data_IF_462602745677
#
_entry.id   IF_462602745677
#
_cell.length_a   1.000
_cell.length_b   1.000
_cell.length_c   1.000
_cell.angle_alpha   90.00
_cell.angle_beta   90.00
_cell.angle_gamma   90.00
#
_symmetry.space_group_name_H-M   'P 1'
#
loop_
_entity.id
_entity.type
_entity.pdbx_description
1 polymer ?
#
# COMPACT_ATOMS: atom_id res chain seq x y z
N UNK A 1 -23.59 -14.41 -16.62
CA UNK A 1 -22.51 -13.51 -16.90
C UNK A 1 -21.44 -14.30 -15.81
N UNK A 2 -20.38 -14.69 -16.07
CA UNK A 2 -19.70 -14.06 -17.30
C UNK A 2 -18.67 -12.77 -16.24
N UNK A 3 -17.86 -12.12 -15.52
CA UNK A 3 -16.78 -11.79 -15.19
C UNK A 3 -15.97 -12.48 -14.62
N UNK A 4 -15.33 -13.36 -15.06
CA UNK A 4 -14.49 -14.46 -14.70
C UNK A 4 -13.22 -14.60 -15.56
N UNK A 5 -13.20 -13.65 -16.53
CA UNK A 5 -11.96 -13.98 -17.67
C UNK A 5 -11.44 -12.21 -17.68
N UNK A 6 -11.17 -11.19 -16.68
CA UNK A 6 -10.61 -10.03 -16.71
C UNK A 6 -9.52 -10.38 -15.36
N UNK A 7 -8.28 -11.16 -15.02
CA UNK A 7 -7.50 -11.06 -14.17
C UNK A 7 -6.39 -11.87 -14.95
N UNK A 8 -6.03 -11.24 -16.03
CA UNK A 8 -4.90 -11.25 -16.28
C UNK A 8 -3.81 -10.47 -15.34
N UNK A 9 -3.35 -11.27 -14.16
CA UNK A 9 -2.51 -11.01 -13.25
C UNK A 9 -2.71 -9.51 -13.08
N UNK A 10 -4.14 -9.03 -12.07
CA UNK A 10 -3.63 -7.49 -11.92
C UNK A 10 -3.06 -7.09 -10.80
N UNK A 11 -1.62 -7.07 -11.08
CA UNK A 11 -0.50 -7.03 -9.91
C UNK A 11 -0.56 -5.77 -9.18
N UNK A 12 -0.68 -5.53 -7.87
CA UNK A 12 0.06 -4.47 -7.42
C UNK A 12 1.13 -4.28 -6.76
N UNK A 13 2.28 -3.72 -7.96
CA UNK A 13 3.67 -4.07 -7.20
C UNK A 13 4.03 -2.93 -6.56
N UNK A 14 5.00 -3.76 -5.64
CA UNK A 14 5.88 -3.07 -5.09
C UNK A 14 7.06 -3.15 -4.66
N UNK A 15 7.84 -1.44 -5.28
CA UNK A 15 9.14 -1.44 -5.37
C UNK A 15 9.71 -0.83 -4.18
N UNK A 16 10.97 -1.29 -3.24
CA UNK A 16 11.41 -0.47 -2.73
C UNK A 16 12.96 -0.18 -2.92
N UNK A 17 13.10 1.34 -3.30
CA UNK A 17 14.42 2.45 -3.54
C UNK A 17 15.13 3.03 -2.12
N UNK A 18 16.69 2.01 -2.32
CA UNK A 18 17.18 3.36 -1.16
C UNK A 18 17.27 4.36 -1.50
N UNK A 19 17.31 5.38 0.18
CA UNK A 19 17.43 7.12 -0.08
C UNK A 19 18.90 7.11 0.25
N UNK A 20 19.87 7.29 -0.39
CA UNK A 20 21.04 7.75 -0.28
C UNK A 20 21.33 9.10 0.73
N UNK A 21 21.07 9.22 1.61
CA UNK A 21 21.74 10.26 2.48
C UNK A 21 22.90 10.26 2.63
N UNK A 22 23.42 11.91 2.00
CA UNK A 22 24.94 11.68 2.81
C UNK A 22 24.93 12.03 3.93
N UNK A 23 25.74 11.21 5.02
CA UNK A 23 26.86 11.33 6.01
C UNK A 23 26.16 11.39 7.13
N UNK A 24 24.96 10.56 7.63
CA UNK A 24 25.31 10.54 9.52
C UNK A 24 24.01 9.86 9.80
N UNK A 25 23.48 8.87 9.22
CA UNK A 25 22.08 8.21 9.49
C UNK A 25 22.56 6.92 9.59
N UNK A 26 22.61 6.27 10.74
CA UNK A 26 22.89 4.83 11.19
C UNK A 26 21.89 3.39 10.74
N UNK A 27 21.08 3.79 9.78
CA UNK A 27 20.66 3.15 8.83
C UNK A 27 19.68 3.89 7.92
N UNK A 28 19.74 3.71 6.70
CA UNK A 28 18.86 4.37 6.01
C UNK A 28 17.53 4.18 5.54
N UNK A 29 17.08 5.30 5.62
CA UNK A 29 15.55 4.84 5.34
C UNK A 29 15.07 4.37 3.26
N UNK A 30 13.71 4.13 3.71
CA UNK A 30 13.49 3.07 2.03
C UNK A 30 12.16 4.01 1.87
N UNK A 31 12.36 4.26 0.41
CA UNK A 31 11.27 4.76 0.06
C UNK A 31 10.53 3.73 -0.88
N UNK A 32 9.01 3.29 -0.32
CA UNK A 32 8.89 2.42 -1.47
C UNK A 32 7.41 2.70 -2.26
N UNK A 33 7.31 2.47 -3.42
CA UNK A 33 6.52 3.01 -4.41
C UNK A 33 5.78 1.49 -4.95
N UNK A 34 4.21 2.19 -4.60
CA UNK A 34 3.21 0.93 -4.61
C UNK A 34 2.70 1.49 -5.83
N UNK A 35 2.28 0.78 -7.00
CA UNK A 35 1.53 0.75 -8.00
C UNK A 35 0.47 0.05 -8.41
N UNK A 36 -0.41 0.27 -8.48
CA UNK A 36 -1.56 0.10 -9.15
C UNK A 36 -1.96 -0.41 -10.82
N UNK A 37 -1.75 -1.82 -11.25
CA UNK A 37 -1.32 -2.27 -12.35
C UNK A 37 -2.97 -2.36 -13.09
N UNK A 38 -3.59 -2.66 -12.25
CA UNK A 38 -4.86 -2.98 -12.46
C UNK A 38 -6.21 -2.20 -13.07
N UNK A 39 -6.86 -2.68 -13.85
CA UNK A 39 -7.83 -1.87 -14.76
C UNK A 39 -9.08 -1.04 -13.21
N UNK A 40 -8.94 -0.97 -12.46
CA UNK A 40 -10.10 -0.72 -11.62
C UNK A 40 -9.27 -0.16 -10.22
N UNK A 41 -9.67 0.63 -9.74
CA UNK A 41 -9.09 1.25 -8.03
C UNK A 41 -9.29 0.46 -7.26
N UNK A 42 -8.04 0.26 -6.19
CA UNK A 42 -7.36 -0.05 -5.35
C UNK A 42 -7.14 0.97 -4.48
N UNK A 43 -7.55 0.28 -3.15
CA UNK A 43 -7.43 0.70 -1.65
C UNK A 43 -5.85 0.03 -1.14
N UNK A 44 -4.87 0.74 -1.43
CA UNK A 44 -3.84 0.46 -0.39
C UNK A 44 -3.54 0.44 0.78
N UNK A 45 -3.40 -0.45 1.71
CA UNK A 45 -3.52 -0.65 2.97
C UNK A 45 -2.03 -0.84 3.78
N UNK A 46 -1.12 -0.06 4.69
CA UNK A 46 -0.01 -0.10 5.31
C UNK A 46 -0.13 -0.44 6.72
N UNK A 47 0.00 -1.60 7.46
CA UNK A 47 0.41 -1.51 8.79
C UNK A 47 1.63 -1.63 9.54
N UNK A 48 2.16 -0.90 10.26
CA UNK A 48 3.72 -1.11 10.95
C UNK A 48 3.55 -0.96 12.37
N UNK A 49 4.28 -1.73 12.98
CA UNK A 49 4.51 -1.11 13.95
C UNK A 49 4.92 0.15 14.36
N UNK A 50 6.27 0.94 13.59
CA UNK A 50 6.08 2.29 13.38
C UNK A 50 6.15 2.82 11.84
N UNK A 51 5.13 3.78 12.30
CA UNK A 51 4.44 4.51 11.32
C UNK A 51 4.86 5.48 10.24
N UNK A 52 4.63 4.89 9.59
CA UNK A 52 5.37 5.56 8.03
C UNK A 52 5.03 6.76 7.86
N UNK A 53 5.42 8.07 7.14
CA UNK A 53 5.36 9.14 6.96
C UNK A 53 3.85 9.62 6.47
N UNK A 54 3.25 9.02 5.89
CA UNK A 54 2.03 9.00 4.95
C UNK A 54 0.84 8.16 5.91
N UNK A 55 -0.08 8.64 5.66
CA UNK A 55 -1.11 7.63 6.10
C UNK A 55 -1.51 6.49 5.86
N UNK A 56 -2.05 5.33 6.97
CA UNK A 56 -1.94 3.72 7.01
C UNK A 56 -2.64 3.27 5.96
N UNK A 57 -3.27 4.10 4.66
CA UNK A 57 -4.13 3.56 3.92
C UNK A 57 -4.60 4.87 3.27
N UNK A 58 -4.40 4.88 1.36
CA UNK A 58 -4.78 5.12 0.80
C UNK A 58 -4.98 5.12 -0.32
N UNK A 59 -5.72 5.60 -1.37
CA UNK A 59 -6.73 5.20 -2.97
C UNK A 59 -5.96 5.21 -4.12
N UNK A 60 -5.23 3.98 -4.41
CA UNK A 60 -4.91 4.10 -6.13
C UNK A 60 -5.54 4.11 -7.17
N UNK A 61 -6.23 5.21 -8.12
CA UNK A 61 -6.31 4.65 -9.29
C UNK A 61 -6.17 3.95 -10.69
N UNK A 62 -6.58 3.54 -11.38
CA UNK A 62 -6.11 2.67 -12.72
C UNK A 62 -4.72 3.27 -12.67
N UNK A 63 -3.79 2.20 -12.89
CA UNK A 63 -2.50 2.54 -13.49
C UNK A 63 -1.64 4.06 -12.34
N UNK A 64 -2.33 4.33 -11.19
CA UNK A 64 -1.79 5.45 -10.28
C UNK A 64 -0.74 4.54 -9.66
N UNK A 65 0.35 5.60 -8.89
CA UNK A 65 1.06 5.12 -8.33
C UNK A 65 1.25 5.99 -7.13
N UNK A 66 1.86 5.19 -6.00
CA UNK A 66 2.39 6.18 -4.46
C UNK A 66 3.34 5.97 -3.94
N UNK A 67 4.27 6.95 -3.39
CA UNK A 67 5.61 6.51 -3.20
C UNK A 67 5.21 7.06 -1.49
N UNK A 68 5.85 6.07 -0.46
CA UNK A 68 5.67 6.25 0.87
C UNK A 68 6.81 5.71 1.78
N UNK A 69 7.51 7.02 2.54
CA UNK A 69 8.98 6.75 2.95
C UNK A 69 8.76 5.96 4.50
N UNK A 70 9.36 5.14 4.55
CA UNK A 70 9.54 4.25 5.76
C UNK A 70 10.84 4.70 6.40
N UNK A 71 10.97 4.57 7.88
CA UNK A 71 12.21 4.90 8.68
C UNK A 71 12.95 3.31 8.35
N UNK A 72 13.96 3.74 8.81
CA UNK A 72 15.23 2.84 9.31
C UNK A 72 14.60 1.65 10.12
N UNK A 73 14.98 0.31 9.83
CA UNK A 73 14.67 -1.02 10.82
C UNK A 73 13.13 -1.10 10.71
N UNK A 74 12.03 -0.53 9.61
CA UNK A 74 11.00 -1.23 9.16
C UNK A 74 10.71 -2.60 9.14
N UNK A 75 10.58 -2.92 10.47
CA UNK A 75 10.11 -4.64 10.91
C UNK A 75 8.72 -4.46 11.17
N UNK A 76 8.32 -5.78 10.64
CA UNK A 76 7.26 -6.19 10.33
C UNK A 76 5.99 -5.41 9.92
N UNK A 77 6.42 -4.88 9.27
CA UNK A 77 4.92 -3.98 7.82
C UNK A 77 4.44 -5.12 7.45
N UNK A 78 3.56 -4.98 6.99
CA UNK A 78 2.46 -5.52 5.97
C UNK A 78 1.81 -4.40 4.75
N UNK A 79 1.96 -4.49 3.76
CA UNK A 79 1.20 -3.80 2.54
C UNK A 79 0.76 -4.96 1.71
N UNK A 80 -0.50 -4.38 1.39
CA UNK A 80 -1.76 -5.06 0.76
C UNK A 80 -2.73 -4.23 -0.20
N UNK A 81 -3.50 -4.66 -0.83
CA UNK A 81 -4.60 -4.17 -1.64
C UNK A 81 -5.38 -4.56 -0.99
N UNK A 82 -6.44 -3.39 -1.03
CA UNK A 82 -8.44 -3.78 -0.84
C UNK A 82 -9.07 -3.00 -1.91
N UNK A 83 -9.94 -4.02 -2.30
CA UNK A 83 -10.92 -3.79 -3.17
C UNK A 83 -12.43 -3.20 -3.07
N UNK A 84 -12.95 -3.14 -4.26
CA UNK A 84 -14.83 -2.54 -3.53
C UNK A 84 -14.90 -1.96 -2.32
N UNK A 85 -14.22 -1.21 -2.19
CA UNK A 85 -14.04 -0.64 -0.83
C UNK A 85 -15.66 0.80 -1.25
N UNK A 86 -16.25 1.01 -0.14
CA UNK A 86 -16.65 2.19 0.32
C UNK A 86 -16.02 3.70 -0.13
N UNK A 87 -16.51 5.00 -0.48
CA UNK A 87 -15.60 6.39 -0.66
C UNK A 87 -14.58 6.47 -0.21
N UNK A 88 -15.32 6.01 1.32
CA UNK A 88 -14.10 6.48 2.62
C UNK A 88 -12.82 5.77 2.78
N UNK A 89 -12.85 4.20 1.73
CA UNK A 89 -11.81 3.30 1.82
C UNK A 89 -12.13 2.18 2.96
N UNK A 90 -13.56 1.96 3.44
CA UNK A 90 -13.69 1.56 4.71
C UNK A 90 -15.09 0.23 3.70
N UNK A 91 -14.98 -0.89 4.82
CA UNK A 91 -16.42 -2.04 3.95
C UNK A 91 -15.76 -2.69 3.05
N UNK A 92 -14.71 -2.86 2.62
CA UNK A 92 -13.95 -3.53 1.42
C UNK A 92 -14.64 -4.83 1.43
N UNK A 93 -14.64 -5.12 -0.21
CA UNK A 93 -14.73 -7.02 -0.26
C UNK A 93 -13.54 -7.65 0.21
N UNK A 94 -12.44 -7.14 -0.40
CA UNK A 94 -11.36 -8.07 -0.27
C UNK A 94 -10.26 -6.93 0.50
N UNK A 95 -9.68 -7.64 2.10
CA UNK A 95 -8.21 -7.21 2.61
C UNK A 95 -8.70 -5.73 3.41
N UNK A 96 -9.98 -6.21 4.02
CA UNK A 96 -10.82 -4.76 4.65
C UNK A 96 -9.88 -4.88 6.31
N UNK A 97 -9.73 -3.83 6.81
CA UNK A 97 -9.03 -3.62 7.70
C UNK A 97 -9.66 -3.34 8.97
N UNK A 98 -10.92 -2.78 8.95
CA UNK A 98 -11.97 -2.48 9.79
C UNK A 98 -11.86 -1.01 10.27
N UNK A 99 -11.19 -0.13 9.64
CA UNK A 99 -10.32 1.04 9.47
C UNK A 99 -10.19 1.54 8.24
N UNK A 100 -10.25 3.51 8.28
CA UNK A 100 -9.27 4.08 7.85
C UNK A 100 -7.52 3.81 7.45
N UNK A 101 -7.19 3.82 9.21
CA UNK A 101 -6.09 3.47 8.76
C UNK A 101 -5.57 2.21 9.56
N UNK A 102 -5.45 1.14 8.95
CA UNK A 102 -5.35 -0.26 9.15
C UNK A 102 -4.39 -0.62 10.41
N UNK A 103 -4.94 -0.32 11.64
CA UNK A 103 -4.08 -0.63 13.02
C UNK A 103 -4.13 -1.75 13.22
N UNK A 104 -5.38 -2.81 12.67
CA UNK A 104 -5.15 -3.91 12.69
C UNK A 104 -4.35 -5.19 11.48
N UNK A 105 -4.53 -6.06 11.62
CA UNK A 105 -4.41 -7.22 10.56
C UNK A 105 -5.29 -7.70 9.57
N UNK A 106 -5.66 -7.36 8.38
CA UNK A 106 -7.05 -7.42 7.66
C UNK A 106 -6.31 -9.10 7.08
#
# INVERSE_FOLDING_TARGET
>A
MMYFIIALLCVVSVEANSVNRTKRQSCPEHDIVIYNNCPFTVWAAVHSPIQPSTNNGFRLNTKQKQQIRVPCRWEAARIWARTNCNADGRNCETGDCNAMKCVGAG
#
